data_IF_300557122327
#
_entry.id   IF_300557122327
#
_cell.length_a   1.000
_cell.length_b   1.000
_cell.length_c   1.000
_cell.angle_alpha   90.00
_cell.angle_beta   90.00
_cell.angle_gamma   90.00
#
_symmetry.space_group_name_H-M   'P 1'
#
loop_
_entity.id
_entity.type
_entity.pdbx_description
1 polymer ?
#
# COMPACT_ATOMS: atom_id res chain seq x y z
N UNK A 1 15.99 15.70 0.59
CA UNK A 1 15.95 14.41 -0.63
C UNK A 1 15.68 13.24 -0.04
N UNK A 2 15.43 12.70 1.23
CA UNK A 2 14.47 11.77 1.90
C UNK A 2 13.44 11.68 1.74
N UNK A 3 12.15 12.50 1.84
CA UNK A 3 11.09 12.99 1.78
C UNK A 3 10.81 12.96 0.39
N UNK A 4 11.53 13.72 -0.37
CA UNK A 4 10.81 13.26 -2.27
C UNK A 4 10.87 11.60 -2.46
N UNK A 5 12.23 10.88 -2.08
CA UNK A 5 11.54 9.87 -2.17
C UNK A 5 10.80 8.84 -1.67
N UNK A 6 10.43 8.94 -0.65
CA UNK A 6 9.51 8.54 0.23
C UNK A 6 7.82 8.87 -0.46
N UNK A 7 8.03 10.34 -0.94
CA UNK A 7 7.01 10.69 -1.85
C UNK A 7 6.62 9.97 -3.21
N UNK A 8 7.78 9.55 -3.86
CA UNK A 8 7.81 8.94 -5.31
C UNK A 8 7.27 7.40 -4.71
N UNK A 9 8.17 7.16 -3.86
CA UNK A 9 7.26 5.43 -3.50
C UNK A 9 5.92 5.28 -2.84
N UNK A 10 5.62 6.33 -2.34
CA UNK A 10 4.31 6.04 -1.91
C UNK A 10 3.51 6.36 -3.38
N UNK A 11 3.53 7.54 -4.57
CA UNK A 11 3.07 7.57 -5.47
C UNK A 11 2.67 6.82 -6.54
N UNK A 12 4.21 6.32 -6.66
CA UNK A 12 4.09 4.48 -7.67
C UNK A 12 3.06 3.42 -6.52
N UNK A 13 2.99 3.72 -5.37
CA UNK A 13 1.82 2.31 -5.02
C UNK A 13 0.65 2.47 -5.33
N UNK A 14 0.22 3.83 -5.12
CA UNK A 14 -1.25 4.38 -5.42
C UNK A 14 -1.48 4.33 -6.89
N UNK A 15 -0.46 4.50 -7.63
CA UNK A 15 -0.78 3.74 -9.05
C UNK A 15 -1.07 2.80 -9.48
N UNK A 16 -0.06 1.49 -9.19
CA UNK A 16 -0.81 0.38 -8.65
C UNK A 16 -1.80 0.22 -8.07
N UNK A 17 -2.19 0.84 -7.10
CA UNK A 17 -3.53 0.69 -6.45
C UNK A 17 -4.74 0.84 -7.13
N UNK A 18 -5.13 1.97 -8.06
CA UNK A 18 -5.82 2.58 -8.40
C UNK A 18 -5.74 1.48 -10.15
N UNK A 19 -4.66 1.10 -10.76
CA UNK A 19 -4.88 0.14 -11.80
C UNK A 19 -5.39 -1.05 -11.30
N UNK A 20 -4.71 -1.98 -10.11
CA UNK A 20 -5.81 -2.78 -9.28
C UNK A 20 -7.09 -2.81 -9.01
N UNK A 21 -7.43 -1.76 -8.73
CA UNK A 21 -9.18 -1.15 -8.61
C UNK A 21 -9.39 -1.16 -9.29
N UNK A 22 -9.43 -1.18 -10.84
CA UNK A 22 -9.86 -0.96 -11.75
C UNK A 22 -10.69 -2.11 -12.21
N UNK A 23 -9.80 -3.25 -11.81
CA UNK A 23 -10.05 -5.17 -12.05
C UNK A 23 -11.26 -5.71 -11.65
N UNK A 24 -11.44 -4.19 -10.22
CA UNK A 24 -12.35 -5.36 -9.24
C UNK A 24 -13.76 -4.96 -9.72
N UNK A 25 -14.85 -5.64 -8.95
CA UNK A 25 -15.98 -5.13 -9.21
C UNK A 25 -16.35 -4.13 -8.04
N UNK A 26 -17.60 -4.14 -8.25
CA UNK A 26 -18.50 -2.34 -7.28
C UNK A 26 -17.93 -2.75 -5.75
N UNK A 27 -18.29 -3.78 -5.26
CA UNK A 27 -18.19 -4.38 -3.79
C UNK A 27 -16.62 -4.31 -3.40
N UNK A 28 -15.87 -4.83 -3.90
CA UNK A 28 -14.00 -5.00 -3.89
C UNK A 28 -13.76 -4.06 -4.02
N UNK A 29 -13.93 -2.92 -4.92
CA UNK A 29 -13.63 -1.32 -5.27
C UNK A 29 -13.80 -0.47 -4.09
N UNK A 30 -15.13 -1.09 -3.21
CA UNK A 30 -15.17 -0.06 -1.85
C UNK A 30 -14.28 -0.74 -0.68
N UNK A 31 -13.81 -1.83 -0.79
CA UNK A 31 -13.68 -1.81 0.59
C UNK A 31 -12.05 -1.39 0.06
N UNK A 32 -11.22 -2.06 -1.48
CA UNK A 32 -10.12 -1.41 -1.67
C UNK A 32 -10.17 0.36 -1.20
N UNK A 33 -10.95 1.14 -1.05
CA UNK A 33 -11.02 2.57 -0.90
C UNK A 33 -10.99 2.95 0.51
N UNK A 34 -11.35 2.51 1.48
CA UNK A 34 -12.24 2.16 2.36
C UNK A 34 -10.13 1.90 3.72
N UNK A 35 -9.40 0.87 2.55
CA UNK A 35 -8.46 0.78 3.40
C UNK A 35 -6.79 1.45 2.82
N UNK A 36 -7.29 2.15 1.87
CA UNK A 36 -6.19 3.35 0.97
C UNK A 36 -5.28 3.73 2.29
N UNK A 37 -6.00 4.37 3.72
CA UNK A 37 -5.20 4.91 4.60
C UNK A 37 -4.38 4.17 5.08
N UNK A 38 -4.52 2.94 5.67
CA UNK A 38 -3.73 1.55 5.94
C UNK A 38 -2.20 1.03 4.97
N UNK A 39 -2.83 1.48 3.58
CA UNK A 39 -1.58 0.82 3.06
C UNK A 39 -0.81 1.74 2.84
N UNK A 40 -1.15 3.18 3.05
CA UNK A 40 0.33 4.44 3.42
C UNK A 40 0.84 5.02 4.15
N UNK A 41 -0.04 4.06 5.36
CA UNK A 41 0.99 4.29 6.93
C UNK A 41 2.09 2.98 6.35
N UNK A 42 3.28 3.76 7.45
CA UNK A 42 4.23 2.41 7.02
C UNK A 42 4.04 1.25 8.37
N UNK A 43 4.56 0.11 8.16
CA UNK A 43 3.88 -0.70 8.60
C UNK A 43 4.07 -0.74 10.19
N UNK A 44 5.27 -0.40 10.71
CA UNK A 44 5.73 -0.19 12.16
C UNK A 44 4.61 1.03 12.56
N UNK A 45 3.41 1.35 12.08
CA UNK A 45 2.58 2.33 12.88
C UNK A 45 1.25 1.70 12.83
N UNK A 46 0.95 0.40 11.93
CA UNK A 46 -0.20 -0.27 12.06
C UNK A 46 -0.53 -1.15 13.33
N UNK A 47 -1.39 -1.12 13.76
CA UNK A 47 -2.05 -2.12 14.59
C UNK A 47 -1.68 -3.32 14.46
N UNK A 48 -2.33 -4.65 15.08
CA UNK A 48 -2.16 -5.87 14.84
C UNK A 48 -3.49 -6.43 13.50
N UNK A 49 -4.62 -5.82 13.95
CA UNK A 49 -5.85 -5.91 13.30
C UNK A 49 -5.70 -5.17 11.86
N UNK A 50 -4.73 -4.00 12.37
CA UNK A 50 -4.43 -3.08 10.82
C UNK A 50 -3.78 -3.87 9.71
N UNK A 51 -2.39 -4.76 10.34
CA UNK A 51 -1.40 -5.55 9.46
C UNK A 51 -2.39 -6.77 8.98
N UNK A 52 -3.19 -7.54 9.98
CA UNK A 52 -4.19 -8.44 9.67
C UNK A 52 -5.04 -7.98 7.98
N UNK A 53 -5.73 -6.84 8.48
CA UNK A 53 -6.39 -6.16 6.86
C UNK A 53 -5.45 -6.13 5.59
N UNK A 54 -4.17 -5.44 6.06
CA UNK A 54 -3.61 -4.84 4.93
C UNK A 54 -2.76 -6.54 4.37
N UNK A 55 -3.00 -7.97 4.65
CA UNK A 55 -2.06 -9.10 4.55
C UNK A 55 -3.17 -9.41 3.45
N UNK A 56 -4.47 -9.57 4.14
CA UNK A 56 -5.75 -10.07 3.37
C UNK A 56 -5.68 -8.97 1.70
N UNK A 57 -5.70 -8.15 2.17
CA UNK A 57 -5.56 -6.76 0.87
C UNK A 57 -4.49 -6.98 -0.06
N UNK A 58 -3.01 -7.32 0.17
CA UNK A 58 -2.06 -7.68 -0.66
C UNK A 58 -2.16 -9.08 -1.19
N UNK A 59 -2.79 -10.27 -0.54
CA UNK A 59 -2.53 -11.46 -0.70
C UNK A 59 -3.86 -11.09 -2.61
N UNK A 60 -4.65 -10.39 -2.45
CA UNK A 60 -5.54 -10.20 -3.54
C UNK A 60 -5.19 -9.52 -4.63
N UNK A 61 -3.96 -9.30 -4.91
CA UNK A 61 -3.31 -8.52 -5.97
C UNK A 61 -1.58 -8.65 -5.50
N UNK A 62 -1.08 -9.64 -6.61
CA UNK A 62 0.44 -9.70 -6.43
C UNK A 62 1.25 -8.51 -6.65
N UNK A 63 1.11 -7.77 -7.80
CA UNK A 63 1.47 -6.42 -8.28
C UNK A 63 1.43 -5.10 -7.23
N UNK A 64 0.07 -5.00 -6.54
CA UNK A 64 -0.15 -4.38 -5.42
C UNK A 64 0.67 -5.13 -3.84
N UNK A 65 1.17 -6.31 -3.86
CA UNK A 65 2.28 -6.64 -2.75
C UNK A 65 3.40 -6.34 -2.92
N UNK A 66 4.19 -6.65 -4.55
CA UNK A 66 5.44 -6.02 -4.89
C UNK A 66 5.57 -4.54 -4.62
N UNK A 67 4.26 -4.08 -5.29
CA UNK A 67 4.71 -2.52 -4.66
C UNK A 67 4.35 -1.81 -3.52
N UNK A 68 3.71 -2.33 -2.53
CA UNK A 68 3.94 -2.00 -1.35
C UNK A 68 4.94 -2.36 -0.44
N UNK A 69 5.59 -3.94 -0.58
CA UNK A 69 7.31 -4.38 -0.32
C UNK A 69 7.85 -3.40 -0.67
N UNK A 70 8.06 -2.64 -2.19
CA UNK A 70 8.63 -1.52 -2.38
C UNK A 70 8.67 -0.83 -1.76
N UNK A 71 7.46 -0.04 -1.71
CA UNK A 71 7.33 1.34 -0.76
C UNK A 71 7.84 1.05 0.64
N UNK A 72 7.70 -0.13 1.18
CA UNK A 72 8.28 -0.72 2.67
C UNK A 72 10.21 -0.37 3.19
N UNK A 73 10.61 -0.70 1.42
CA UNK A 73 12.31 -1.05 1.79
C UNK A 73 12.32 0.68 1.55
N UNK A 74 11.85 1.41 0.61
CA UNK A 74 12.30 2.92 0.59
C UNK A 74 11.65 3.88 2.15
N UNK A 75 10.67 3.31 2.74
CA UNK A 75 10.47 4.05 4.30
C UNK A 75 11.75 3.42 5.12
N UNK A 76 12.34 2.25 4.86
CA UNK A 76 13.43 1.32 5.83
C UNK A 76 14.41 2.23 5.17
N UNK A 77 14.95 2.67 3.94
CA UNK A 77 16.52 2.72 3.62
C UNK A 77 16.39 4.21 3.27
N UNK A 78 15.14 4.93 3.40
CA UNK A 78 15.53 6.79 3.37
C UNK A 78 14.73 7.16 4.71
N UNK A 79 14.59 6.13 5.86
CA UNK A 79 14.16 6.48 7.20
C UNK A 79 14.96 6.69 8.36
N UNK A 80 15.91 6.91 7.77
CA UNK A 80 17.89 6.58 8.75
C UNK A 80 18.01 8.04 8.59
#
# INVERSE_FOLDING_TARGET
MYRLCQFQAVYALEHVRKEEQKKFEASRRKYFKRSRTLLLKHKGKLKADELETVSLILSLSKPLAEAYYLKELAYDFFGS
#
